data_IF_680354841866
#
_entry.id   IF_680354841866
#
_cell.length_a   1.000
_cell.length_b   1.000
_cell.length_c   1.000
_cell.angle_alpha   90.00
_cell.angle_beta   90.00
_cell.angle_gamma   90.00
#
_symmetry.space_group_name_H-M   'P 1'
#
loop_
_entity.id
_entity.type
_entity.pdbx_description
1 polymer ?
#
# COMPACT_ATOMS: atom_id res chain seq x y z
N UNK A 1 -6.68 12.56 2.64
CA UNK A 1 -6.05 11.52 3.94
C UNK A 1 -4.68 11.69 4.40
N UNK A 2 -4.86 12.05 5.86
CA UNK A 2 -3.54 11.85 6.04
C UNK A 2 -2.26 11.40 6.38
N UNK A 3 -1.25 11.52 6.38
CA UNK A 3 -0.05 10.81 6.53
C UNK A 3 -0.39 9.38 7.59
N UNK A 4 -0.47 8.22 7.42
CA UNK A 4 -0.85 6.94 8.28
C UNK A 4 0.30 5.81 8.04
N UNK A 5 0.30 5.00 8.81
CA UNK A 5 0.68 3.24 9.11
C UNK A 5 -0.44 1.88 9.65
N UNK A 6 -0.36 1.41 8.42
CA UNK A 6 -1.12 0.58 9.10
C UNK A 6 -0.22 -1.14 9.47
N UNK A 7 -0.33 -1.19 10.33
CA UNK A 7 0.50 -2.53 10.70
C UNK A 7 -0.50 -3.59 11.15
N UNK A 8 -0.29 -5.19 10.12
CA UNK A 8 -1.50 -5.90 10.23
C UNK A 8 -0.12 -7.67 10.04
N UNK A 9 -0.21 -8.24 11.64
CA UNK A 9 0.90 -9.20 12.14
C UNK A 9 2.13 -9.06 11.12
N UNK A 10 2.39 -9.06 10.46
CA UNK A 10 3.62 -9.25 9.26
C UNK A 10 3.80 -8.35 8.25
N UNK A 11 2.74 -7.51 7.88
CA UNK A 11 2.35 -6.65 7.14
C UNK A 11 2.38 -5.37 7.64
N UNK A 12 3.08 -4.17 6.80
CA UNK A 12 3.25 -2.66 6.95
C UNK A 12 3.31 -2.29 5.83
N UNK A 13 1.74 -1.24 5.63
CA UNK A 13 1.37 -0.22 4.97
C UNK A 13 1.66 0.65 5.63
N UNK A 14 2.49 1.92 4.41
CA UNK A 14 2.76 3.22 4.76
C UNK A 14 2.38 4.36 3.75
N UNK A 15 1.18 5.08 4.36
CA UNK A 15 0.59 5.67 3.35
C UNK A 15 1.24 7.60 4.32
N UNK A 16 1.74 8.04 2.59
CA UNK A 16 2.47 9.69 2.96
C UNK A 16 1.81 10.18 1.70
N UNK A 17 0.82 11.31 2.19
CA UNK A 17 0.23 12.06 1.18
C UNK A 17 1.42 13.22 0.72
N UNK A 18 2.27 12.80 0.83
CA UNK A 18 3.69 14.02 0.69
C UNK A 18 4.11 13.19 -1.06
N UNK A 19 5.01 14.86 -1.38
CA UNK A 19 5.21 14.22 -2.82
C UNK A 19 6.14 12.89 -2.89
N UNK A 20 6.65 12.43 -3.99
CA UNK A 20 7.30 11.71 -4.11
C UNK A 20 9.16 12.00 -3.86
N UNK A 21 9.18 12.58 -3.74
CA UNK A 21 10.13 13.51 -3.73
C UNK A 21 10.74 13.73 -2.39
N UNK A 22 9.45 13.85 -1.48
CA UNK A 22 9.82 14.16 -0.06
C UNK A 22 9.86 12.58 0.77
N UNK A 23 9.11 11.73 0.08
CA UNK A 23 9.11 10.55 0.41
C UNK A 23 10.66 9.67 0.18
N UNK A 24 10.83 9.77 -1.27
CA UNK A 24 12.64 9.59 -1.25
C UNK A 24 13.78 9.85 -0.28
N UNK A 25 13.83 11.33 0.38
CA UNK A 25 14.60 11.90 1.25
C UNK A 25 14.27 11.16 2.27
N UNK A 26 13.51 10.55 3.06
CA UNK A 26 12.79 10.16 4.00
C UNK A 26 13.38 8.88 4.50
N UNK A 27 13.22 7.88 3.41
CA UNK A 27 12.94 6.59 3.03
C UNK A 27 14.24 6.25 2.56
N UNK A 28 14.55 6.75 1.81
CA UNK A 28 15.62 6.02 0.48
C UNK A 28 16.33 4.83 1.05
N UNK A 29 17.02 5.11 2.40
CA UNK A 29 17.64 4.25 2.98
C UNK A 29 17.88 2.28 3.07
N UNK A 30 16.56 2.14 3.12
CA UNK A 30 15.96 0.89 3.18
C UNK A 30 14.79 0.40 2.68
N UNK A 31 13.56 1.48 2.36
CA UNK A 31 12.59 0.58 1.64
C UNK A 31 12.41 1.14 0.37
N UNK A 32 12.04 -0.05 -0.76
CA UNK A 32 11.56 0.44 -1.82
C UNK A 32 10.21 0.98 -1.88
N UNK A 33 9.15 1.97 -1.73
CA UNK A 33 7.94 2.03 -1.84
C UNK A 33 7.60 3.38 -2.19
N UNK A 34 7.65 3.25 -3.97
CA UNK A 34 6.74 4.46 -4.90
C UNK A 34 5.73 4.33 -5.72
N UNK A 35 4.96 3.72 -5.10
CA UNK A 35 4.19 3.10 -5.77
C UNK A 35 3.10 3.34 -5.93
N UNK A 36 2.00 3.46 -7.01
CA UNK A 36 0.94 4.10 -7.17
C UNK A 36 -0.03 2.80 -7.10
N UNK A 37 0.24 1.73 -7.11
CA UNK A 37 -0.79 0.73 -6.66
C UNK A 37 0.09 -0.38 -5.48
N UNK A 38 -0.74 -1.15 -4.78
CA UNK A 38 0.33 -2.16 -3.65
C UNK A 38 -0.48 -2.64 -3.44
N UNK A 39 -0.58 -4.16 -3.68
CA UNK A 39 -1.29 -5.44 -2.67
C UNK A 39 -1.07 -5.49 -0.89
N UNK A 40 -2.59 -5.39 -0.43
CA UNK A 40 -2.28 -5.50 1.45
C UNK A 40 -3.17 -6.39 1.77
N UNK A 41 -3.33 -7.41 2.70
CA UNK A 41 -3.78 -8.18 3.05
C UNK A 41 -4.96 -8.99 2.01
N UNK A 42 -4.62 -9.07 0.76
CA UNK A 42 -5.58 -9.40 -0.17
C UNK A 42 -6.17 -8.47 -1.26
N UNK A 43 -5.76 -7.38 -0.97
CA UNK A 43 -6.71 -5.76 -1.27
C UNK A 43 -5.70 -5.25 -2.14
N UNK A 44 -6.00 -4.93 -3.49
CA UNK A 44 -5.55 -3.90 -4.22
C UNK A 44 -5.59 -2.65 -3.81
N UNK A 45 -4.63 -1.42 -3.18
CA UNK A 45 -4.56 -0.50 -3.02
C UNK A 45 -3.84 0.50 -3.79
N UNK A 46 -4.91 1.17 -4.71
CA UNK A 46 -5.23 2.48 -5.33
C UNK A 46 -4.64 3.96 -5.00
N UNK A 47 -3.23 4.40 -4.47
CA UNK A 47 -3.00 5.48 -3.82
C UNK A 47 -3.89 6.78 -4.41
N UNK A 48 -4.70 7.46 -3.36
CA UNK A 48 -5.67 8.30 -3.54
C UNK A 48 -7.01 7.78 -4.49
N UNK A 49 -7.43 6.51 -5.15
CA UNK A 49 -8.11 6.18 -6.30
C UNK A 49 -9.11 6.12 -5.58
N UNK A 50 -9.19 4.74 -5.30
CA UNK A 50 -9.97 3.49 -4.63
C UNK A 50 -9.09 2.34 -4.26
N UNK A 51 -9.76 1.18 -3.29
CA UNK A 51 -9.16 -0.03 -2.35
C UNK A 51 -10.43 -1.14 -3.14
N UNK A 52 -9.44 -1.62 -3.95
CA UNK A 52 -10.44 -3.05 -4.49
C UNK A 52 -9.98 -4.66 -3.98
N UNK A 53 -11.06 -5.67 -3.99
CA UNK A 53 -10.33 -6.52 -3.64
C UNK A 53 -9.26 -7.01 -4.71
N UNK A 54 -8.26 -7.83 -4.44
CA UNK A 54 -7.48 -8.54 -4.83
C UNK A 54 -8.75 -9.88 -5.71
N UNK A 55 -8.72 -9.68 -7.45
CA UNK A 55 -9.57 -10.97 -8.03
C UNK A 55 -8.92 -12.32 -7.78
N UNK A 56 -7.66 -12.38 -7.21
CA UNK A 56 -7.09 -13.83 -6.53
C UNK A 56 -7.82 -14.11 -5.04
N UNK A 57 -7.92 -12.96 -4.38
CA UNK A 57 -8.54 -13.46 -3.04
C UNK A 57 -10.26 -13.82 -2.89
N UNK A 58 -11.13 -13.09 -4.69
CA UNK A 58 -12.43 -13.57 -4.67
C UNK A 58 -12.11 -14.91 -5.33
N UNK A 59 -11.10 -15.47 -6.05
CA UNK A 59 -11.18 -17.06 -6.69
C UNK A 59 -11.17 -18.13 -5.25
N UNK A 60 -10.66 -17.33 -4.29
CA UNK A 60 -10.25 -18.51 -3.17
C UNK A 60 -11.54 -18.71 -2.29
N UNK A 61 -12.27 -17.51 -2.50
CA UNK A 61 -13.70 -17.64 -1.79
C UNK A 61 -14.67 -18.79 -2.32
N UNK A 62 -15.19 -18.27 -4.00
CA UNK A 62 -15.70 -18.93 -4.32
C UNK A 62 -14.76 -20.68 -5.08
N UNK A 63 -14.53 -21.10 -4.60
CA UNK A 63 -13.78 -22.47 -4.78
C UNK A 63 -13.71 -23.30 -3.31
#
# INVERSE_FOLDING_TARGET
LRDYITVYLDNILVYLSKSRKDYIRKVYKKYIFAVKEVKYLGYIIEARVYIRLDPKKIKAIYK
#
